data_IF_519163144174
#
_entry.id   IF_519163144174
#
_cell.length_a   1.000
_cell.length_b   1.000
_cell.length_c   1.000
_cell.angle_alpha   90.00
_cell.angle_beta   90.00
_cell.angle_gamma   90.00
#
_symmetry.space_group_name_H-M   'P 1'
#
loop_
_entity.id
_entity.type
_entity.pdbx_description
1 polymer ?
#
# COMPACT_ATOMS: atom_id res chain seq x y z
N UNK A 1 -7.53 -11.48 6.68
CA UNK A 1 -8.48 -10.44 6.77
C UNK A 1 -8.75 -10.18 5.24
N UNK A 2 -9.75 -9.97 5.20
CA UNK A 2 -10.32 -9.20 3.76
C UNK A 2 -10.41 -7.74 3.69
N UNK A 3 -10.54 -7.44 2.53
CA UNK A 3 -10.06 -5.75 2.90
C UNK A 3 -11.71 -5.37 2.96
N UNK A 4 -12.69 -5.80 2.82
CA UNK A 4 -14.04 -5.50 3.04
C UNK A 4 -14.42 -4.85 4.91
N UNK A 5 -12.94 -6.18 5.30
CA UNK A 5 -13.34 -5.49 7.10
C UNK A 5 -12.21 -4.88 7.63
N UNK A 6 -11.35 -4.58 6.47
CA UNK A 6 -10.31 -3.61 7.04
C UNK A 6 -11.20 -2.04 6.81
N UNK A 7 -12.10 -1.80 5.59
CA UNK A 7 -12.80 -0.95 5.44
C UNK A 7 -13.18 -0.37 6.20
N UNK A 8 -14.29 -1.00 7.18
CA UNK A 8 -15.15 -1.30 8.21
C UNK A 8 -14.38 -0.85 9.78
N UNK A 9 -12.84 -1.13 9.91
CA UNK A 9 -12.06 -1.04 11.46
C UNK A 9 -11.80 0.08 11.22
N UNK A 10 -12.01 0.59 12.41
CA UNK A 10 -11.39 2.35 13.40
C UNK A 10 -10.58 1.54 14.64
N UNK A 11 -9.35 2.60 14.59
CA UNK A 11 -8.97 2.19 16.42
C UNK A 11 -9.87 2.49 17.37
N UNK A 12 -9.97 1.02 18.52
CA UNK A 12 -10.56 1.51 19.15
C UNK A 12 -9.79 1.56 20.57
N UNK A 13 -8.69 2.68 20.49
CA UNK A 13 -8.02 3.22 21.51
C UNK A 13 -8.68 4.12 22.47
N UNK A 14 -9.26 4.39 23.52
CA UNK A 14 -9.89 5.21 24.41
C UNK A 14 -9.12 6.49 24.50
N UNK A 15 -8.22 6.82 24.08
CA UNK A 15 -7.83 8.06 24.02
C UNK A 15 -8.12 8.63 22.66
N UNK A 16 -8.30 7.83 21.20
CA UNK A 16 -7.74 8.06 20.19
C UNK A 16 -9.80 8.76 19.30
N UNK A 17 -9.60 9.40 19.39
CA UNK A 17 -10.65 10.30 18.71
C UNK A 17 -10.77 10.21 16.86
N UNK A 18 -11.76 9.58 16.19
CA UNK A 18 -10.93 9.55 14.73
C UNK A 18 -10.14 8.45 14.19
N UNK A 19 -9.80 7.62 14.81
CA UNK A 19 -8.71 7.03 14.17
C UNK A 19 -9.13 6.00 12.77
N UNK A 20 -10.22 6.44 11.91
CA UNK A 20 -10.26 5.67 10.80
C UNK A 20 -9.56 6.53 9.60
N UNK A 21 -9.39 5.83 7.93
CA UNK A 21 -8.90 4.96 8.05
C UNK A 21 -7.67 4.39 8.69
N UNK A 22 -7.69 2.55 8.82
CA UNK A 22 -6.15 2.60 9.87
C UNK A 22 -5.16 2.14 8.24
N UNK A 23 -4.23 2.85 8.24
CA UNK A 23 -3.08 2.44 6.77
C UNK A 23 -3.07 0.57 6.94
N UNK A 24 -3.36 0.12 5.95
CA UNK A 24 -2.59 -1.23 5.89
C UNK A 24 -1.21 -1.24 4.86
N UNK A 25 -0.30 -2.23 5.59
CA UNK A 25 0.68 -2.68 4.77
C UNK A 25 0.67 -4.04 4.85
N UNK A 26 1.09 -4.65 4.00
CA UNK A 26 1.19 -6.21 3.72
C UNK A 26 2.65 -6.17 3.92
N UNK A 27 3.23 -7.81 4.97
CA UNK A 27 4.49 -7.94 4.72
C UNK A 27 4.82 -8.39 3.22
N UNK A 28 6.53 -7.73 3.16
CA UNK A 28 7.33 -8.05 1.39
C UNK A 28 7.25 -9.91 1.73
N UNK A 29 6.75 -10.76 2.74
CA UNK A 29 7.45 -11.85 2.97
C UNK A 29 6.38 -12.63 1.53
N UNK A 30 6.77 -13.29 0.86
CA UNK A 30 6.09 -14.74 0.30
C UNK A 30 5.24 -15.60 0.85
N UNK A 31 3.65 -15.45 0.19
CA UNK A 31 2.56 -15.89 0.95
C UNK A 31 2.20 -14.74 2.31
N UNK A 32 2.14 -13.46 2.18
CA UNK A 32 1.58 -12.52 3.02
C UNK A 32 0.28 -12.42 2.66
N UNK A 33 -0.12 -12.59 1.02
CA UNK A 33 -1.72 -12.27 0.58
C UNK A 33 -1.50 -13.60 -0.24
N UNK A 34 -3.51 -14.06 0.13
CA UNK A 34 -3.81 -15.04 -0.31
C UNK A 34 -5.04 -14.69 -1.10
N UNK A 35 -5.05 -14.99 -2.65
CA UNK A 35 -6.53 -14.64 -2.98
C UNK A 35 -7.82 -15.98 -3.05
N UNK A 36 -8.43 -16.16 -2.64
CA UNK A 36 -9.34 -17.05 -2.23
C UNK A 36 -10.89 -17.35 -3.16
N UNK A 37 -10.90 -17.36 -4.23
CA UNK A 37 -11.92 -17.31 -5.09
C UNK A 37 -13.74 -17.70 -4.43
N UNK A 38 -14.24 -16.53 -5.05
CA UNK A 38 -15.53 -16.43 -4.27
C UNK A 38 -16.75 -16.39 -5.28
N UNK A 39 -18.08 -16.83 -4.44
CA UNK A 39 -19.35 -16.34 -5.74
C UNK A 39 -19.32 -15.13 -5.88
N UNK A 40 -19.58 -14.57 -7.32
CA UNK A 40 -19.93 -13.32 -7.30
C UNK A 40 -21.55 -12.81 -7.42
N UNK A 41 -21.30 -12.19 -6.32
CA UNK A 41 -22.67 -11.55 -5.67
C UNK A 41 -23.38 -9.87 -6.14
N UNK A 42 -23.70 -9.35 -7.51
CA UNK A 42 -23.61 -8.15 -8.26
C UNK A 42 -24.30 -7.46 -7.23
N UNK A 43 -25.68 -7.61 -6.49
CA UNK A 43 -26.55 -6.60 -5.74
C UNK A 43 -25.91 -6.77 -3.81
N UNK A 44 -24.88 -7.62 -3.78
CA UNK A 44 -24.02 -7.69 -2.50
C UNK A 44 -23.23 -6.67 -2.87
N UNK A 45 -22.38 -6.88 -4.12
CA UNK A 45 -21.51 -5.05 -4.24
C UNK A 45 -21.93 -4.41 -4.50
N UNK A 46 -23.09 -3.67 -4.91
CA UNK A 46 -23.55 -2.62 -5.21
C UNK A 46 -24.34 -2.06 -3.74
N UNK A 47 -24.49 -3.06 -3.14
CA UNK A 47 -25.24 -2.52 -1.21
C UNK A 47 -24.04 -2.41 -0.63
N UNK A 48 -22.96 -3.11 -1.01
CA UNK A 48 -21.56 -2.88 0.08
C UNK A 48 -20.64 -1.44 -0.07
N UNK A 49 -20.73 -1.10 -1.57
CA UNK A 49 -20.29 -0.28 -2.17
C UNK A 49 -20.73 1.46 -1.31
N UNK A 50 -22.33 1.09 -1.19
CA UNK A 50 -22.69 2.10 -0.44
C UNK A 50 -22.78 2.64 1.03
N UNK A 51 -21.98 1.34 1.45
CA UNK A 51 -21.63 1.38 2.96
C UNK A 51 -20.30 1.59 3.09
N UNK A 52 -19.58 1.32 2.25
CA UNK A 52 -17.74 1.70 2.62
C UNK A 52 -17.37 2.90 2.24
N UNK A 53 -16.28 3.64 2.33
CA UNK A 53 -15.16 4.37 1.65
C UNK A 53 -14.73 3.64 0.89
N UNK A 54 -15.10 4.49 -0.29
CA UNK A 54 -14.30 3.58 -1.71
C UNK A 54 -12.86 4.40 -1.78
N UNK A 55 -12.69 5.53 -1.43
CA UNK A 55 -11.46 5.73 -1.13
C UNK A 55 -10.25 5.60 -0.63
N UNK A 56 -10.57 4.84 0.62
CA UNK A 56 -9.78 3.80 1.74
C UNK A 56 -9.93 2.96 0.88
N UNK A 57 -10.61 1.98 0.27
CA UNK A 57 -10.45 0.62 -0.67
C UNK A 57 -9.25 0.82 -2.07
N UNK A 58 -9.42 2.24 -2.26
CA UNK A 58 -8.24 2.33 -3.36
C UNK A 58 -6.97 2.57 -2.94
N UNK A 59 -7.24 3.21 -1.21
CA UNK A 59 -5.19 2.98 -0.86
C UNK A 59 -4.88 2.31 -0.41
N UNK A 60 -5.95 1.00 -0.02
CA UNK A 60 -5.48 -0.08 0.67
C UNK A 60 -5.34 -1.24 -0.26
N UNK A 61 -5.94 -0.93 -1.55
CA UNK A 61 -5.68 -2.09 -2.94
C UNK A 61 -4.36 -1.51 -3.42
N UNK A 62 -4.22 -0.43 -3.51
CA UNK A 62 -2.85 0.09 -4.22
C UNK A 62 -1.50 -0.42 -2.68
N UNK A 63 -1.66 -0.35 -1.77
CA UNK A 63 -0.68 -0.67 -1.00
C UNK A 63 -0.83 -2.17 -0.64
N UNK A 64 -1.87 -2.72 -1.58
CA UNK A 64 -1.29 -5.00 -1.88
C UNK A 64 -1.08 -4.64 -3.28
N UNK A 65 -0.93 -4.07 -4.19
CA UNK A 65 -0.28 -4.20 -5.12
C UNK A 65 -1.94 -4.41 -6.33
N UNK A 66 -3.16 -3.60 -5.73
CA UNK A 66 -4.02 -3.85 -7.01
C UNK A 66 -4.48 -2.71 -6.94
N UNK A 67 -4.55 -2.56 -8.67
CA UNK A 67 -5.36 -0.89 -8.77
C UNK A 67 -7.04 -1.52 -9.30
N UNK A 68 -7.52 -0.80 -8.18
CA UNK A 68 -9.03 0.09 -8.92
C UNK A 68 -8.69 1.64 -9.14
N UNK A 69 -10.49 1.91 -10.17
CA UNK A 69 -9.82 3.73 -10.44
C UNK A 69 -10.48 4.02 -9.62
N UNK A 70 -9.93 5.04 -9.59
CA UNK A 70 -9.57 6.64 -8.37
C UNK A 70 -11.54 6.50 -7.98
N UNK A 71 -12.25 6.70 -8.55
CA UNK A 71 -13.55 7.00 -9.03
C UNK A 71 -14.45 6.22 -9.51
N UNK A 72 -15.96 6.34 -9.18
CA UNK A 72 -16.79 5.54 -9.84
C UNK A 72 -18.02 6.35 -10.54
N UNK A 73 -18.67 5.83 -11.15
CA UNK A 73 -20.05 6.91 -11.55
C UNK A 73 -20.99 5.47 -11.51
N UNK A 74 -22.29 6.12 -11.73
CA UNK A 74 -23.36 5.20 -11.59
C UNK A 74 -23.37 4.08 -13.38
N UNK A 75 -22.68 4.56 -14.42
CA UNK A 75 -22.72 3.42 -15.40
C UNK A 75 -21.56 2.54 -14.65
N UNK A 76 -20.53 2.74 -14.06
CA UNK A 76 -19.63 1.54 -13.43
C UNK A 76 -20.46 0.66 -12.54
N UNK A 77 -21.34 0.65 -12.20
CA UNK A 77 -22.49 -0.14 -10.60
C UNK A 77 -22.94 -0.54 -12.47
N UNK A 78 -23.42 -0.06 -13.44
CA UNK A 78 -24.01 -1.24 -14.33
C UNK A 78 -23.07 -2.35 -14.56
N UNK A 79 -21.93 -1.72 -14.99
CA UNK A 79 -21.06 -2.81 -15.27
C UNK A 79 -20.30 -3.59 -14.54
N UNK A 80 -20.51 -5.19 -15.50
CA UNK A 80 -20.39 -6.49 -14.68
C UNK A 80 -18.60 -6.21 -14.70
N UNK A 81 -17.74 -5.92 -15.31
CA UNK A 81 -16.24 -5.92 -15.08
C UNK A 81 -16.03 -5.02 -14.15
N UNK A 82 -16.70 -3.90 -13.26
CA UNK A 82 -16.18 -3.37 -12.51
C UNK A 82 -16.78 -4.00 -11.24
N UNK A 83 -17.91 -4.66 -11.27
CA UNK A 83 -18.28 -5.11 -10.55
C UNK A 83 -17.80 -6.54 -9.73
N UNK A 84 -16.88 -7.38 -10.42
CA UNK A 84 -16.25 -8.21 -10.78
C UNK A 84 -14.93 -8.06 -10.33
N UNK A 85 -13.95 -6.76 -10.63
CA UNK A 85 -13.06 -5.89 -10.41
C UNK A 85 -13.04 -5.90 -8.63
N UNK A 86 -14.12 -4.69 -8.43
CA UNK A 86 -14.18 -4.74 -6.75
C UNK A 86 -14.79 -5.69 -5.95
N UNK A 87 -15.29 -6.85 -6.49
CA UNK A 87 -15.47 -8.28 -5.84
C UNK A 87 -14.41 -9.22 -5.39
N UNK A 88 -13.45 -9.14 -6.42
CA UNK A 88 -12.09 -9.66 -6.10
C UNK A 88 -11.15 -9.08 -5.11
N UNK A 89 -11.12 -8.29 -5.05
CA UNK A 89 -10.60 -6.61 -4.30
C UNK A 89 -11.22 -7.14 -2.60
N UNK A 90 -12.42 -6.77 -2.71
CA UNK A 90 -13.33 -6.39 -1.28
C UNK A 90 -13.42 -8.27 -0.31
N UNK A 91 -13.92 -9.14 -1.73
CA UNK A 91 -13.74 -10.69 -0.71
C UNK A 91 -13.36 -11.43 -1.21
N UNK A 92 -12.14 -11.49 -2.40
CA UNK A 92 -11.63 -12.62 -2.59
C UNK A 92 -9.79 -12.54 -2.00
N UNK A 93 -9.55 -11.43 -1.87
CA UNK A 93 -8.31 -10.18 -1.32
C UNK A 93 -8.03 -10.59 0.09
N UNK A 94 -7.26 -11.78 -0.02
CA UNK A 94 -7.04 -12.11 1.87
C UNK A 94 -5.81 -11.19 2.28
N UNK A 95 -5.33 -10.71 3.31
CA UNK A 95 -4.20 -10.60 3.77
C UNK A 95 -3.79 -11.15 5.09
N UNK A 96 -3.27 -12.66 5.17
CA UNK A 96 -3.01 -12.99 6.19
C UNK A 96 -1.37 -12.52 7.10
N UNK A 97 -0.56 -11.82 6.35
CA UNK A 97 0.37 -11.69 7.49
C UNK A 97 0.93 -9.45 7.10
N UNK A 98 0.52 -8.81 7.95
CA UNK A 98 0.73 -7.58 7.64
C UNK A 98 0.87 -6.45 9.17
N UNK A 99 0.46 -5.41 9.01
CA UNK A 99 0.22 -4.41 9.68
C UNK A 99 -0.58 -3.41 9.70
N UNK A 100 -1.32 -2.67 10.30
CA UNK A 100 -2.31 -2.17 10.15
C UNK A 100 -1.91 -0.86 11.22
N UNK A 101 -1.74 0.41 10.55
CA UNK A 101 -1.13 1.72 11.72
C UNK A 101 -2.59 2.65 12.20
N UNK A 102 -2.53 2.98 13.08
CA UNK A 102 -3.67 4.14 13.01
C UNK A 102 -3.11 5.80 12.45
N UNK A 103 -3.54 6.44 12.06
CA UNK A 103 -3.22 7.68 11.72
C UNK A 103 -3.17 8.64 12.42
N UNK A 104 -3.40 8.17 14.22
CA UNK A 104 -4.00 9.26 14.69
C UNK A 104 -3.03 9.29 15.95
N UNK A 105 -3.07 8.28 16.49
CA UNK A 105 -2.53 7.15 18.06
C UNK A 105 -1.03 6.92 17.61
N UNK A 106 -0.67 6.29 16.47
CA UNK A 106 -0.03 5.73 15.62
C UNK A 106 0.27 4.24 16.14
N UNK A 107 -0.63 3.82 16.88
CA UNK A 107 -1.20 2.70 16.94
C UNK A 107 -0.85 1.06 15.78
N UNK A 108 0.32 0.71 16.49
CA UNK A 108 0.10 -0.38 14.89
C UNK A 108 -0.69 -1.76 15.55
N UNK A 109 -1.26 -2.28 14.80
CA UNK A 109 -1.81 -3.71 14.92
C UNK A 109 -1.24 -4.69 13.80
N UNK A 110 -0.63 -6.18 14.49
CA UNK A 110 -0.72 -7.04 13.67
C UNK A 110 -1.62 -7.76 12.57
N UNK A 111 -1.40 -8.18 11.97
CA UNK A 111 -2.18 -8.64 11.31
C UNK A 111 -1.64 -10.22 11.00
N UNK A 112 -2.02 -11.27 12.03
CA UNK A 112 -1.44 -12.56 11.65
C UNK A 112 -2.22 -13.32 11.53
N UNK A 113 -2.41 -14.67 10.46
CA UNK A 113 -3.30 -15.76 10.29
C UNK A 113 -4.97 -14.96 9.60
N UNK A 114 -4.39 -13.56 9.07
CA UNK A 114 -5.55 -13.09 8.51
C UNK A 114 -6.84 -12.32 9.79
N UNK A 115 -5.96 -12.25 10.96
CA UNK A 115 -6.67 -11.99 12.26
C UNK A 115 -5.68 -10.76 12.97
N UNK A 116 -6.48 -9.59 13.09
CA UNK A 116 -5.89 -8.78 13.65
C UNK A 116 -5.76 -8.47 15.11
N UNK A 117 -4.38 -8.88 15.49
CA UNK A 117 -3.92 -8.43 16.59
C UNK A 117 -3.05 -7.57 17.52
N UNK A 118 -3.84 -7.12 18.70
CA UNK A 118 -3.11 -5.60 19.19
C UNK A 118 -1.84 -6.48 19.69
N UNK A 119 -0.58 -5.84 19.10
CA UNK A 119 0.96 -6.21 20.14
C UNK A 119 0.76 -5.20 21.94
N UNK A 120 0.92 -5.70 22.74
CA UNK A 120 0.97 -4.90 23.68
C UNK A 120 2.36 -4.38 23.50
N UNK A 121 2.57 -3.18 23.83
CA UNK A 121 3.66 -2.26 23.00
C UNK A 121 4.66 -2.40 23.94
N UNK A 122 5.69 -3.54 24.08
CA UNK A 122 6.80 -3.52 24.91
C UNK A 122 7.94 -2.99 23.93
N UNK A 123 8.73 -1.88 24.62
CA UNK A 123 9.29 -1.32 23.93
C UNK A 123 10.46 -2.19 23.29
N UNK A 124 11.36 -1.79 22.45
CA UNK A 124 12.58 -1.41 21.61
C UNK A 124 12.12 -2.36 20.00
N UNK A 125 12.59 -1.95 19.37
CA UNK A 125 13.36 -2.21 18.24
C UNK A 125 12.72 -2.31 16.75
N UNK A 126 12.89 -1.59 15.46
CA UNK A 126 12.72 -2.37 14.41
C UNK A 126 11.52 -1.74 13.68
N UNK A 127 11.99 -1.01 12.77
CA UNK A 127 11.60 0.29 11.49
C UNK A 127 11.62 -0.77 10.47
N UNK A 128 10.26 -1.21 10.10
CA UNK A 128 10.00 -1.27 8.72
C UNK A 128 9.05 -0.33 8.10
N UNK A 129 9.57 0.96 7.75
CA UNK A 129 9.16 1.67 6.86
C UNK A 129 8.21 1.52 5.48
N UNK A 130 7.06 1.48 5.63
CA UNK A 130 5.81 1.14 4.41
C UNK A 130 6.36 2.78 3.90
N UNK A 131 7.73 2.89 3.07
CA UNK A 131 7.50 4.27 2.34
C UNK A 131 7.01 4.39 0.97
N UNK A 132 5.88 4.98 0.77
CA UNK A 132 4.88 5.09 0.15
C UNK A 132 6.25 5.77 -0.95
N UNK A 133 6.31 5.58 -2.38
CA UNK A 133 6.91 6.26 -3.44
C UNK A 133 5.79 7.43 -3.86
N UNK A 134 6.48 8.67 -3.32
CA UNK A 134 6.19 9.89 -4.08
C UNK A 134 6.48 9.59 -4.92
N UNK A 135 5.19 10.04 -6.20
CA UNK A 135 5.39 10.18 -7.26
C UNK A 135 5.90 11.73 -7.80
N UNK A 136 6.80 12.36 -7.83
CA UNK A 136 7.62 13.69 -8.05
C UNK A 136 7.35 13.82 -9.44
N UNK A 137 6.49 14.27 -10.28
CA UNK A 137 5.96 14.94 -11.32
C UNK A 137 7.43 15.68 -12.28
N UNK A 138 7.32 15.72 -13.26
CA UNK A 138 8.71 16.22 -14.43
C UNK A 138 8.26 17.81 -14.10
N UNK A 139 9.07 18.50 -13.68
CA UNK A 139 9.58 19.63 -15.04
C UNK A 139 11.09 19.97 -14.84
N UNK A 140 11.62 20.17 -15.83
CA UNK A 140 13.58 20.27 -16.23
C UNK A 140 13.52 21.99 -15.74
N UNK A 141 14.56 22.80 -15.94
CA UNK A 141 15.28 22.71 -17.75
C UNK A 141 16.65 22.67 -17.23
N UNK A 142 17.07 21.83 -18.69
CA UNK A 142 18.03 22.12 -19.36
C UNK A 142 19.15 22.85 -19.37
N UNK A 143 20.82 22.16 -19.27
CA UNK A 143 21.74 22.56 -20.02
C UNK A 143 23.10 22.81 -19.38
N UNK A 144 24.09 22.45 -19.46
CA UNK A 144 25.18 22.99 -19.22
C UNK A 144 26.62 21.74 -19.68
N UNK A 145 27.07 21.45 -20.52
CA UNK A 145 27.93 20.77 -21.14
C UNK A 145 29.32 21.47 -20.74
N UNK A 146 30.18 20.45 -20.64
CA UNK A 146 32.29 21.01 -19.98
C UNK A 146 32.76 20.02 -20.08
N UNK A 147 32.98 19.20 -21.26
CA UNK A 147 34.23 18.55 -21.97
C UNK A 147 35.52 19.21 -21.14
N UNK A 148 36.46 18.07 -20.71
CA UNK A 148 38.12 18.00 -21.06
C UNK A 148 38.97 16.47 -20.65
N UNK A 149 39.14 15.93 -21.30
CA UNK A 149 40.53 14.72 -20.99
C UNK A 149 41.48 15.45 -22.03
N UNK A 150 42.42 15.35 -21.98
CA UNK A 150 43.40 14.66 -22.44
C UNK A 150 44.42 13.96 -21.69
N UNK A 151 44.98 12.42 -22.62
CA UNK A 151 45.86 11.86 -22.66
C UNK A 151 47.43 12.28 -22.60
N UNK A 152 47.94 11.07 -22.05
CA UNK A 152 49.38 10.15 -21.74
C UNK A 152 50.29 11.09 -22.64
N UNK A 153 51.20 11.41 -21.36
CA UNK A 153 52.77 11.54 -22.17
C UNK A 153 54.10 11.26 -21.34
N UNK A 154 54.22 9.89 -21.87
CA UNK A 154 55.37 8.77 -21.15
C UNK A 154 57.09 10.50 -20.67
N UNK A 155 57.88 9.49 -19.73
CA UNK A 155 58.70 10.00 -19.58
C UNK A 155 59.51 8.95 -18.95
N UNK A 156 60.65 8.33 -19.50
CA UNK A 156 61.65 7.46 -18.64
C UNK A 156 62.94 8.49 -18.38
N UNK A 157 63.98 7.63 -17.66
CA UNK A 157 65.42 8.55 -17.93
C UNK A 157 65.53 9.41 -16.05
N UNK A 158 66.29 8.57 -14.99
CA UNK A 158 66.97 7.63 -14.67
C UNK A 158 68.16 8.30 -13.70
N UNK A 159 68.61 7.35 -13.18
CA UNK A 159 70.15 7.40 -12.11
C UNK A 159 70.16 8.21 -11.10
N UNK A 160 70.74 7.41 -9.95
CA UNK A 160 71.60 8.09 -8.87
C UNK A 160 70.94 8.69 -7.72
N UNK A 161 71.39 8.23 -6.68
CA UNK A 161 72.76 7.53 -5.51
C UNK A 161 72.42 6.46 -4.41
#
# INVERSE_FOLDING_TARGET
>A
MRLITHNLLMCNRPRCSGGYPLRVCASMEDGSTKVEPQELNPEFIRKMLQRMDYGVLVEAARSLGTNLPESYSDADLESEEFIALVHRCILETHVLKGTLTCPKCERVYDINNGKRAAKLVDRVQGSQICSTARVASRHGPSLGCGSDLPVAHSRLVSDSV
#
